data_IF_131899360123
#
_entry.id   IF_131899360123
#
_cell.length_a   1.000
_cell.length_b   1.000
_cell.length_c   1.000
_cell.angle_alpha   90.00
_cell.angle_beta   90.00
_cell.angle_gamma   90.00
#
_symmetry.space_group_name_H-M   'P 1'
#
loop_
_entity.id
_entity.type
_entity.pdbx_description
1 polymer ?
#
# COMPACT_ATOMS: atom_id res chain seq x y z
N UNK A 1 40.32 -34.20 61.55
CA UNK A 1 39.19 -34.90 60.89
C UNK A 1 38.65 -33.91 59.64
N UNK A 2 38.67 -33.39 58.36
CA UNK A 2 38.55 -32.98 57.50
C UNK A 2 36.69 -32.49 57.95
N UNK A 3 36.62 -31.44 57.69
CA UNK A 3 34.92 -30.79 57.71
C UNK A 3 35.10 -30.13 56.06
N UNK A 4 34.42 -31.03 55.19
CA UNK A 4 34.31 -30.77 53.92
C UNK A 4 32.91 -29.44 53.68
N UNK A 5 33.67 -28.12 52.97
CA UNK A 5 32.67 -27.45 52.72
C UNK A 5 31.65 -27.53 51.55
N UNK A 6 30.48 -28.13 51.49
CA UNK A 6 29.71 -28.56 50.39
C UNK A 6 29.26 -26.92 49.77
N UNK A 7 30.03 -26.46 48.73
CA UNK A 7 29.52 -25.24 47.97
C UNK A 7 28.36 -25.61 47.02
N UNK A 8 26.89 -25.06 47.54
CA UNK A 8 25.69 -25.53 46.21
C UNK A 8 25.91 -24.91 45.12
N UNK A 9 26.14 -25.21 44.10
CA UNK A 9 26.05 -24.74 42.91
C UNK A 9 24.86 -24.56 42.43
N UNK A 10 23.94 -23.41 42.61
CA UNK A 10 22.88 -22.73 41.83
C UNK A 10 22.78 -22.71 40.21
N UNK A 11 22.62 -24.20 39.69
CA UNK A 11 22.11 -24.32 38.22
C UNK A 11 20.82 -23.58 38.41
N UNK A 12 21.05 -22.33 37.77
CA UNK A 12 19.96 -21.27 36.70
C UNK A 12 19.88 -21.59 35.50
N UNK A 13 18.50 -22.15 35.30
CA UNK A 13 18.55 -22.80 33.48
C UNK A 13 18.87 -21.31 32.79
N UNK A 14 19.60 -21.21 32.23
CA UNK A 14 19.97 -20.15 30.82
C UNK A 14 18.39 -20.45 29.89
N UNK A 15 17.46 -19.87 30.14
CA UNK A 15 16.21 -19.97 29.26
C UNK A 15 16.71 -19.25 28.11
N UNK A 16 17.55 -20.22 27.09
CA UNK A 16 18.29 -19.53 25.73
C UNK A 16 16.41 -18.38 25.50
N UNK A 17 16.04 -16.91 25.49
CA UNK A 17 15.30 -15.96 24.64
C UNK A 17 15.36 -16.24 23.75
N UNK A 18 15.72 -17.35 23.07
CA UNK A 18 15.75 -17.32 21.15
C UNK A 18 14.28 -16.89 21.11
N UNK A 19 13.85 -15.81 20.43
CA UNK A 19 12.77 -14.97 19.73
C UNK A 19 12.07 -16.41 19.23
N UNK A 20 11.03 -16.53 19.46
CA UNK A 20 10.04 -17.60 19.16
C UNK A 20 9.79 -17.58 17.48
N UNK A 21 10.33 -18.17 16.63
CA UNK A 21 10.48 -18.35 15.16
C UNK A 21 8.69 -18.87 14.76
N UNK A 22 8.35 -17.81 14.61
CA UNK A 22 7.17 -18.28 13.85
C UNK A 22 6.79 -19.51 13.37
N UNK A 23 6.29 -20.39 13.78
CA UNK A 23 6.02 -21.76 12.80
C UNK A 23 5.47 -21.16 11.32
N UNK A 24 5.80 -21.75 10.84
CA UNK A 24 5.79 -21.71 9.32
C UNK A 24 5.04 -22.66 8.73
N UNK A 25 4.29 -22.43 7.92
CA UNK A 25 3.15 -23.80 7.38
C UNK A 25 2.78 -23.89 6.46
N UNK A 26 3.15 -24.45 4.97
CA UNK A 26 3.01 -24.57 3.98
C UNK A 26 1.56 -24.63 3.71
N UNK A 27 0.98 -23.26 2.72
CA UNK A 27 -0.20 -23.57 1.81
C UNK A 27 -0.31 -22.53 0.92
N UNK A 28 -1.89 -23.78 0.38
CA UNK A 28 -1.84 -23.06 -1.01
C UNK A 28 -3.11 -22.10 -0.70
N UNK A 29 -2.67 -20.56 -0.91
CA UNK A 29 -3.71 -19.63 -0.29
C UNK A 29 -4.78 -18.75 -1.78
N UNK A 30 -5.58 -17.92 -1.73
CA UNK A 30 -5.44 -16.92 -2.60
C UNK A 30 -5.17 -15.41 -2.39
N UNK A 31 -4.26 -14.94 -3.12
CA UNK A 31 -3.30 -14.22 -2.79
C UNK A 31 -4.47 -12.93 -3.71
N UNK A 32 -4.47 -11.88 -2.65
CA UNK A 32 -5.71 -10.59 -3.42
C UNK A 32 -5.03 -9.30 -3.14
N UNK A 33 -5.34 -8.88 -4.65
CA UNK A 33 -5.42 -7.19 -4.10
C UNK A 33 -6.99 -6.83 -4.83
N UNK A 34 -7.41 -6.12 -3.74
CA UNK A 34 -8.77 -5.93 -3.86
C UNK A 34 -8.96 -4.62 -3.28
N UNK A 35 -10.04 -3.66 -4.34
CA UNK A 35 -10.33 -2.48 -3.95
C UNK A 35 -11.46 -2.57 -2.12
N UNK A 36 -11.06 -1.88 -1.43
CA UNK A 36 -11.28 -2.06 0.10
C UNK A 36 -12.34 -0.73 0.16
N UNK A 37 -12.60 0.08 -1.17
CA UNK A 37 -13.64 1.24 -1.09
C UNK A 37 -12.69 2.67 -1.23
N UNK A 38 -11.26 2.72 -0.66
CA UNK A 38 -10.29 3.64 -0.13
C UNK A 38 -9.56 3.41 -1.33
N UNK A 39 -8.68 1.92 -1.49
CA UNK A 39 -7.42 2.11 -2.38
C UNK A 39 -7.71 0.21 -2.78
N UNK A 40 -6.55 0.29 -3.54
CA UNK A 40 -6.20 -1.40 -3.44
C UNK A 40 -4.85 -1.85 -2.64
N UNK A 41 -5.54 -2.73 -1.46
CA UNK A 41 -5.29 -2.94 -0.66
C UNK A 41 -4.48 -4.73 -1.35
N UNK A 42 -3.56 -5.54 -0.46
CA UNK A 42 -2.48 -6.58 -0.81
C UNK A 42 -3.45 -7.28 0.30
N UNK A 43 -4.36 -8.45 -0.10
CA UNK A 43 -4.46 -9.56 1.17
C UNK A 43 -4.65 -11.40 0.72
N UNK A 44 -4.67 -11.87 1.63
CA UNK A 44 -4.80 -13.22 1.20
C UNK A 44 -5.96 -14.32 2.26
N UNK A 45 -6.35 -15.15 1.59
CA UNK A 45 -6.97 -16.27 1.86
C UNK A 45 -6.43 -17.25 2.31
N UNK A 46 -6.03 -17.44 3.27
CA UNK A 46 -5.31 -18.50 3.81
C UNK A 46 -5.92 -20.45 3.30
N UNK A 47 -5.39 -21.01 3.51
CA UNK A 47 -6.50 -22.33 3.62
C UNK A 47 -7.41 -23.15 4.20
N UNK A 48 -7.33 -22.74 5.69
CA UNK A 48 -8.37 -22.33 6.36
C UNK A 48 -9.60 -21.97 5.76
N UNK A 49 -9.46 -20.83 5.32
CA UNK A 49 -10.45 -19.56 5.28
C UNK A 49 -11.61 -20.29 3.87
N UNK A 50 -12.70 -20.84 4.21
CA UNK A 50 -13.96 -21.04 3.51
C UNK A 50 -14.01 -20.02 2.31
N UNK A 51 -13.97 -18.87 2.63
CA UNK A 51 -14.47 -17.81 1.95
C UNK A 51 -13.84 -16.47 1.52
N UNK A 52 -13.80 -16.03 0.29
CA UNK A 52 -12.81 -14.50 0.12
C UNK A 52 -13.89 -13.91 -0.39
N UNK A 53 -14.02 -12.44 0.78
CA UNK A 53 -14.91 -10.91 0.44
C UNK A 53 -14.48 -9.97 -0.64
N UNK A 54 -15.22 -9.43 -1.31
CA UNK A 54 -14.53 -8.58 -2.38
C UNK A 54 -15.52 -7.82 -2.67
N UNK A 55 -15.42 -6.32 -3.12
CA UNK A 55 -16.33 -5.34 -3.19
C UNK A 55 -16.79 -5.44 -4.93
N UNK A 56 -18.35 -5.28 -5.08
CA UNK A 56 -18.98 -5.53 -6.66
C UNK A 56 -18.58 -3.92 -7.01
N UNK A 57 -18.60 -4.45 -8.36
CA UNK A 57 -18.06 -2.83 -9.52
C UNK A 57 -16.96 -2.42 -9.41
N UNK A 58 -16.48 -3.07 -8.82
CA UNK A 58 -14.40 -3.28 -9.37
C UNK A 58 -13.68 -4.15 -9.75
N UNK A 59 -12.68 -3.91 -10.21
CA UNK A 59 -12.10 -4.80 -10.48
C UNK A 59 -11.32 -5.56 -9.19
N UNK A 60 -11.11 -6.83 -9.14
CA UNK A 60 -10.54 -7.61 -7.77
C UNK A 60 -9.60 -8.22 -8.52
N UNK A 61 -8.00 -8.46 -8.11
CA UNK A 61 -7.47 -9.41 -8.88
C UNK A 61 -6.61 -10.39 -7.48
N UNK A 62 -7.06 -11.89 -8.14
CA UNK A 62 -6.70 -13.00 -7.31
C UNK A 62 -5.91 -13.84 -7.95
N UNK A 63 -4.79 -14.30 -7.34
CA UNK A 63 -4.05 -15.64 -7.74
C UNK A 63 -3.22 -16.72 -6.68
N UNK A 64 -3.53 -18.10 -7.27
CA UNK A 64 -3.11 -18.77 -6.28
C UNK A 64 -1.85 -18.96 -6.29
N UNK A 65 -1.48 -19.67 -5.15
CA UNK A 65 0.15 -19.37 -4.78
C UNK A 65 0.05 -20.74 -3.34
N UNK A 66 1.33 -21.08 -3.64
CA UNK A 66 1.88 -22.02 -2.43
C UNK A 66 3.13 -21.45 -1.92
N UNK A 67 2.56 -20.93 -0.70
CA UNK A 67 3.73 -20.40 0.39
C UNK A 67 3.35 -20.60 1.79
N UNK A 68 4.60 -20.03 2.28
CA UNK A 68 4.19 -20.31 3.97
C UNK A 68 3.19 -19.20 4.63
N UNK A 69 2.86 -19.84 5.75
CA UNK A 69 1.65 -18.72 6.25
C UNK A 69 1.79 -18.90 7.66
N UNK A 70 2.08 -17.86 8.70
CA UNK A 70 2.74 -17.56 9.88
C UNK A 70 1.93 -16.77 10.59
N UNK A 71 1.38 -17.05 11.84
CA UNK A 71 1.01 -16.01 12.81
C UNK A 71 1.77 -14.88 13.18
N UNK A 72 1.78 -13.37 13.44
CA UNK A 72 3.04 -12.38 13.74
C UNK A 72 2.42 -12.15 14.61
N UNK A 73 2.58 -12.71 16.15
CA UNK A 73 2.34 -11.39 17.05
C UNK A 73 2.36 -10.14 17.35
N UNK A 74 3.09 -9.47 16.65
CA UNK A 74 3.46 -8.17 17.03
C UNK A 74 2.91 -6.97 16.14
N UNK A 75 2.31 -7.79 14.80
CA UNK A 75 1.10 -7.12 14.05
C UNK A 75 -0.42 -7.75 14.51
N UNK A 76 -0.31 -8.83 15.14
CA UNK A 76 -1.66 -9.38 15.70
C UNK A 76 -2.53 -10.32 14.77
N UNK A 77 -1.86 -10.51 13.35
CA UNK A 77 -1.97 -11.11 12.15
C UNK A 77 -1.16 -11.87 11.36
N UNK A 78 -2.19 -12.69 10.77
CA UNK A 78 -1.58 -13.62 9.56
C UNK A 78 -0.82 -12.87 8.95
N UNK A 79 0.41 -13.83 8.07
CA UNK A 79 1.35 -13.46 6.82
C UNK A 79 1.83 -14.37 6.51
N UNK A 80 2.17 -14.10 5.22
CA UNK A 80 2.70 -14.84 4.49
C UNK A 80 4.59 -14.85 4.19
N UNK A 81 5.34 -15.67 4.02
CA UNK A 81 6.60 -15.71 3.73
C UNK A 81 7.11 -16.00 2.09
N UNK A 82 6.18 -14.91 1.39
CA UNK A 82 6.90 -14.89 -0.25
C UNK A 82 8.48 -14.51 -0.56
N UNK A 83 8.63 -14.91 0.38
CA UNK A 83 10.49 -14.48 0.31
C UNK A 83 11.29 -16.07 0.11
N UNK A 84 10.68 -16.83 0.94
CA UNK A 84 11.45 -18.39 1.34
C UNK A 84 10.25 -19.20 0.45
N UNK A 85 9.25 -19.30 0.01
CA UNK A 85 8.21 -20.39 -0.93
C UNK A 85 6.81 -19.05 -0.95
N UNK A 86 7.31 -19.34 -2.92
CA UNK A 86 6.62 -18.52 -3.53
C UNK A 86 6.29 -19.07 -4.91
N UNK A 87 5.39 -19.84 -4.79
CA UNK A 87 5.36 -20.88 -6.24
C UNK A 87 3.86 -20.22 -6.83
N UNK A 88 3.96 -20.36 -8.01
CA UNK A 88 2.14 -19.57 -8.47
C UNK A 88 1.83 -20.97 -9.03
N UNK A 89 0.49 -21.03 -8.57
CA UNK A 89 -0.19 -22.23 -9.01
C UNK A 89 -1.45 -21.41 -10.56
N UNK A 90 -0.79 -22.01 -11.58
CA UNK A 90 -1.45 -21.62 -13.09
C UNK A 90 -2.90 -22.72 -13.45
N UNK A 91 -3.73 -21.66 -13.76
CA UNK A 91 -5.10 -22.47 -14.20
C UNK A 91 -5.53 -21.47 -14.89
N UNK A 92 -7.23 -21.82 -15.14
CA UNK A 92 -8.06 -21.30 -15.46
C UNK A 92 -8.80 -21.16 -14.23
N UNK A 93 -9.28 -20.11 -13.32
CA UNK A 93 -10.18 -19.91 -12.75
C UNK A 93 -11.77 -20.20 -13.10
N UNK A 94 -12.70 -21.20 -12.46
CA UNK A 94 -13.93 -21.02 -12.05
C UNK A 94 -14.67 -20.84 -11.99
N UNK A 95 -15.65 -19.83 -11.86
CA UNK A 95 -16.71 -19.41 -10.96
C UNK A 95 -17.97 -19.55 -11.17
N UNK A 96 -18.15 -20.38 -10.41
CA UNK A 96 -19.73 -20.87 -11.06
C UNK A 96 -20.80 -19.82 -9.93
N UNK A 97 -22.09 -19.39 -10.53
CA UNK A 97 -22.92 -18.67 -9.39
C UNK A 97 -24.51 -19.59 -9.40
N UNK A 98 -25.15 -19.12 -8.31
CA UNK A 98 -26.58 -19.92 -7.71
C UNK A 98 -27.19 -20.30 -8.71
N UNK A 99 -27.22 -20.56 -10.11
CA UNK A 99 -27.90 -21.01 -11.03
C UNK A 99 -26.99 -21.92 -11.65
N UNK A 100 -25.98 -21.92 -11.48
CA UNK A 100 -24.96 -23.31 -12.11
C UNK A 100 -24.39 -22.62 -13.22
N UNK A 101 -24.18 -21.15 -13.43
CA UNK A 101 -23.48 -20.40 -14.57
C UNK A 101 -22.45 -20.53 -14.19
N UNK A 102 -21.23 -21.13 -15.07
CA UNK A 102 -20.02 -20.97 -15.47
C UNK A 102 -19.43 -19.76 -15.56
N UNK A 103 -18.02 -18.95 -15.05
CA UNK A 103 -17.33 -18.19 -15.49
C UNK A 103 -16.12 -18.87 -15.48
N UNK A 104 -15.33 -18.70 -16.46
CA UNK A 104 -13.86 -18.99 -16.81
C UNK A 104 -13.22 -17.78 -17.22
N UNK A 105 -11.76 -17.32 -15.88
CA UNK A 105 -11.57 -16.42 -15.70
C UNK A 105 -9.87 -16.81 -16.21
N UNK A 106 -9.52 -16.46 -17.49
CA UNK A 106 -7.88 -16.66 -17.57
C UNK A 106 -7.20 -15.97 -16.74
N UNK A 107 -5.67 -16.13 -16.83
CA UNK A 107 -4.94 -15.24 -15.95
C UNK A 107 -4.39 -13.98 -17.03
N UNK A 108 -4.49 -12.77 -16.73
CA UNK A 108 -4.24 -11.73 -16.75
C UNK A 108 -3.08 -10.78 -16.75
N UNK A 109 -2.03 -9.98 -17.41
CA UNK A 109 -1.46 -8.97 -16.42
C UNK A 109 -2.24 -7.88 -16.24
N UNK A 110 -1.86 -7.00 -14.97
CA UNK A 110 -2.39 -6.18 -14.55
C UNK A 110 -1.41 -4.84 -14.12
N UNK A 111 -1.59 -3.64 -13.73
CA UNK A 111 -1.01 -2.79 -12.70
C UNK A 111 -2.03 -2.03 -12.36
N UNK A 112 -1.74 -1.59 -10.88
CA UNK A 112 -2.84 -0.72 -10.35
C UNK A 112 -2.22 0.40 -10.14
N UNK A 113 -2.62 1.66 -9.76
CA UNK A 113 -1.60 2.96 -9.76
C UNK A 113 -2.92 4.28 -9.56
N UNK A 114 -2.80 5.16 -9.02
CA UNK A 114 -3.42 6.19 -8.71
C UNK A 114 -2.72 7.69 -9.26
N UNK A 115 -3.42 7.60 -10.38
CA UNK A 115 -3.63 9.67 -10.97
C UNK A 115 -3.91 10.00 -10.49
N UNK A 116 -3.02 11.90 -10.47
CA UNK A 116 -3.75 12.61 -9.33
C UNK A 116 -4.48 13.47 -10.12
N UNK A 117 -5.18 14.04 -9.14
CA UNK A 117 -6.58 14.49 -9.97
C UNK A 117 -7.58 15.74 -8.41
N UNK A 118 -7.82 16.03 -8.68
CA UNK A 118 -9.46 17.18 -7.87
C UNK A 118 -9.59 16.10 -6.23
N UNK A 119 -9.48 14.56 -6.28
CA UNK A 119 -10.19 13.57 -5.53
C UNK A 119 -8.58 12.61 -5.22
N UNK A 120 -8.60 12.03 -4.26
CA UNK A 120 -7.57 11.31 -3.69
C UNK A 120 -8.12 10.04 -3.94
N UNK A 121 -9.27 9.67 -4.68
CA UNK A 121 -9.60 8.43 -5.27
C UNK A 121 -9.49 8.18 -6.60
N UNK A 122 -8.77 8.56 -7.02
CA UNK A 122 -8.08 8.05 -8.60
C UNK A 122 -7.58 7.18 -8.60
N UNK A 123 -8.05 5.99 -8.15
CA UNK A 123 -7.12 4.18 -8.42
C UNK A 123 -7.76 4.00 -9.70
N UNK A 124 -6.58 3.65 -10.58
CA UNK A 124 -6.72 3.16 -12.12
C UNK A 124 -6.33 1.87 -12.14
N UNK A 125 -6.72 0.68 -12.69
CA UNK A 125 -5.86 -0.19 -13.54
C UNK A 125 -5.78 -0.25 -15.13
N UNK A 126 -4.86 -0.54 -15.24
CA UNK A 126 -4.39 -1.10 -16.66
C UNK A 126 -4.55 -2.83 -16.63
N UNK A 127 -4.77 -3.58 -17.69
CA UNK A 127 -4.97 -4.69 -18.14
C UNK A 127 -4.11 -5.24 -19.42
N UNK A 128 -3.57 -6.01 -19.06
CA UNK A 128 -3.14 -6.42 -20.90
C UNK A 128 -2.03 -5.87 -21.31
N UNK A 129 -1.48 -5.82 -22.17
CA UNK A 129 -0.75 -4.78 -23.05
C UNK A 129 -0.37 -2.91 -22.77
N UNK A 130 -2.09 -2.56 -22.21
CA UNK A 130 -1.78 -1.07 -21.16
C UNK A 130 -1.23 -1.46 -19.68
N UNK A 131 -0.81 -2.25 -19.39
CA UNK A 131 0.04 -2.65 -18.41
C UNK A 131 0.79 -2.36 -18.44
N UNK A 132 1.37 -2.75 -19.24
CA UNK A 132 2.87 -2.70 -19.70
C UNK A 132 3.28 -1.32 -20.08
N UNK A 133 2.42 -1.05 -20.83
CA UNK A 133 2.83 0.18 -21.38
C UNK A 133 2.90 1.85 -20.37
N UNK A 134 1.69 1.17 -19.13
CA UNK A 134 1.87 2.09 -18.14
C UNK A 134 2.98 2.44 -17.60
N UNK A 135 3.38 0.90 -16.88
CA UNK A 135 4.78 0.37 -16.13
C UNK A 135 5.84 1.18 -16.48
N UNK A 136 6.32 0.85 -18.08
CA UNK A 136 6.52 1.30 -18.94
C UNK A 136 7.34 2.94 -18.97
N UNK A 137 6.01 3.27 -19.14
CA UNK A 137 6.08 5.07 -18.92
C UNK A 137 6.61 5.16 -17.27
N UNK A 138 6.00 4.71 -16.56
CA UNK A 138 6.05 5.62 -15.06
C UNK A 138 7.27 5.05 -14.68
N UNK A 139 8.21 3.83 -15.28
CA UNK A 139 9.96 3.67 -15.05
C UNK A 139 10.97 4.84 -16.03
N UNK A 140 10.19 5.39 -17.06
CA UNK A 140 10.69 5.99 -17.95
C UNK A 140 10.61 7.43 -17.68
N UNK A 141 9.44 7.67 -16.69
CA UNK A 141 9.43 9.41 -15.68
C UNK A 141 10.58 9.24 -14.95
N UNK A 142 10.10 8.44 -14.21
CA UNK A 142 10.80 8.00 -12.78
C UNK A 142 12.95 8.51 -13.38
N UNK A 143 13.16 7.36 -14.56
CA UNK A 143 14.29 7.69 -14.78
C UNK A 143 14.84 8.78 -15.22
N UNK A 144 13.99 9.23 -15.96
CA UNK A 144 14.09 10.59 -16.51
C UNK A 144 14.07 12.14 -15.11
N UNK A 145 13.60 11.84 -14.52
CA UNK A 145 13.69 12.89 -12.82
C UNK A 145 14.45 12.50 -12.45
N UNK A 146 15.28 11.48 -12.21
CA UNK A 146 16.18 11.13 -11.52
C UNK A 146 17.97 11.33 -12.16
N UNK A 147 17.47 11.25 -13.72
CA UNK A 147 18.58 11.99 -14.01
C UNK A 147 18.84 13.36 -14.53
N UNK A 148 17.60 13.89 -14.67
CA UNK A 148 17.77 15.29 -13.69
C UNK A 148 18.43 15.97 -12.49
N UNK A 149 17.95 15.80 -11.54
CA UNK A 149 18.00 15.73 -10.10
C UNK A 149 19.90 15.17 -10.29
N UNK A 150 20.59 14.11 -10.62
CA UNK A 150 21.94 13.90 -10.53
C UNK A 150 22.19 15.18 -11.37
N UNK A 151 22.20 15.77 -12.27
CA UNK A 151 22.56 16.77 -12.99
C UNK A 151 22.44 18.51 -11.90
N UNK A 152 21.13 18.55 -11.93
CA UNK A 152 20.59 19.80 -10.87
C UNK A 152 22.25 19.69 -9.58
N UNK A 153 22.01 18.44 -9.10
CA UNK A 153 23.26 18.19 -8.11
C UNK A 153 24.31 18.91 -7.96
N UNK A 154 25.41 17.97 -9.87
CA UNK A 154 25.98 18.47 -10.05
C UNK A 154 26.17 19.83 -10.49
N UNK A 155 25.32 20.60 -10.67
CA UNK A 155 25.27 21.61 -11.20
C UNK A 155 25.62 22.52 -10.00
N UNK A 156 24.63 22.62 -8.69
CA UNK A 156 24.88 23.13 -7.41
C UNK A 156 26.21 22.96 -6.76
N UNK A 157 27.01 21.67 -6.95
CA UNK A 157 27.96 21.52 -5.96
C UNK A 157 29.35 22.54 -6.64
N UNK A 158 28.97 22.85 -8.12
CA UNK A 158 29.43 23.73 -9.32
C UNK A 158 29.25 25.31 -8.95
N UNK A 159 28.22 25.62 -8.21
CA UNK A 159 27.63 26.85 -8.12
C UNK A 159 28.14 27.60 -6.67
N UNK A 160 28.41 26.09 -5.86
CA UNK A 160 28.56 26.29 -4.18
C UNK A 160 30.39 27.01 -4.26
N UNK A 161 31.47 25.63 -5.45
CA UNK A 161 32.28 25.90 -5.19
C UNK A 161 32.79 27.09 -5.83
N UNK A 162 32.01 27.87 -6.92
CA UNK A 162 31.79 29.09 -7.40
C UNK A 162 31.82 30.15 -6.65
N UNK A 163 31.35 30.24 -5.50
CA UNK A 163 30.19 31.21 -4.51
C UNK A 163 31.43 31.43 -3.93
N UNK A 164 32.05 30.22 -2.99
CA UNK A 164 33.04 29.67 -2.39
C UNK A 164 34.38 30.51 -2.89
N UNK A 165 35.17 30.57 -4.26
CA UNK A 165 36.03 30.93 -4.54
C UNK A 165 35.73 32.08 -4.70
N UNK A 166 35.20 32.78 -5.18
CA UNK A 166 34.55 34.30 -5.40
C UNK A 166 34.58 35.04 -4.18
N UNK A 167 33.92 34.24 -3.08
CA UNK A 167 33.90 35.02 -1.68
C UNK A 167 35.16 35.17 -1.22
N UNK A 168 36.02 33.94 -1.37
CA UNK A 168 37.72 34.38 -0.87
C UNK A 168 38.31 34.80 -1.45
N UNK A 169 38.13 35.37 -2.74
CA UNK A 169 38.89 36.28 -4.02
C UNK A 169 38.41 37.91 -3.02
N UNK A 170 37.08 37.97 -2.74
CA UNK A 170 36.63 39.09 -2.20
C UNK A 170 37.30 39.48 -1.15
N UNK A 171 37.85 38.30 0.16
CA UNK A 171 38.26 38.73 1.29
C UNK A 171 39.92 39.09 0.66
N UNK A 172 40.24 38.44 -0.10
CA UNK A 172 41.96 38.72 0.11
C UNK A 172 42.20 39.99 -0.85
N UNK A 173 41.53 40.32 -1.98
CA UNK A 173 41.81 41.78 -2.47
C UNK A 173 41.36 42.89 -1.80
N UNK A 174 40.17 42.78 -0.35
CA UNK A 174 39.68 43.31 0.90
C UNK A 174 40.61 44.04 1.47
N UNK A 175 41.56 42.52 1.69
CA UNK A 175 42.52 42.66 2.68
C UNK A 175 44.15 43.98 2.53
N UNK A 176 44.08 43.64 0.94
CA UNK A 176 44.71 43.87 0.57
C UNK A 176 44.93 45.53 0.20
N UNK A 177 43.40 45.83 0.08
CA UNK A 177 42.94 47.50 0.16
C UNK A 177 42.85 47.63 -1.71
N UNK A 178 42.59 46.80 -2.17
CA UNK A 178 42.34 46.69 -3.82
C UNK A 178 41.11 46.76 -4.53
N UNK A 179 40.65 47.48 -5.41
CA UNK A 179 39.00 47.05 -5.62
C UNK A 179 38.79 45.72 -6.33
N UNK A 180 37.49 45.04 -5.73
CA UNK A 180 36.86 44.29 -5.79
C UNK A 180 35.46 44.26 -6.63
N UNK A 181 35.02 45.42 -7.00
CA UNK A 181 33.91 45.65 -7.57
C UNK A 181 33.27 44.54 -8.53
N UNK A 182 33.99 44.32 -9.59
CA UNK A 182 34.15 43.49 -10.56
C UNK A 182 33.77 41.91 -9.88
N UNK A 183 34.24 41.12 -8.78
CA UNK A 183 34.41 40.24 -8.09
C UNK A 183 32.92 40.25 -7.53
N UNK A 184 32.30 41.10 -7.46
CA UNK A 184 31.42 41.06 -6.31
C UNK A 184 30.09 40.92 -7.27
N UNK A 185 29.87 41.88 -8.60
CA UNK A 185 29.14 41.66 -9.63
C UNK A 185 28.99 40.06 -10.26
N UNK A 186 29.99 39.54 -10.65
CA UNK A 186 29.97 38.10 -10.80
C UNK A 186 29.34 37.66 -9.69
N UNK A 187 29.66 38.07 -8.53
CA UNK A 187 29.36 36.81 -7.62
C UNK A 187 27.71 37.02 -7.36
N UNK A 188 27.59 38.13 -7.46
CA UNK A 188 25.99 38.74 -7.18
C UNK A 188 25.43 38.06 -8.53
N UNK A 189 25.30 38.16 -10.12
CA UNK A 189 25.00 37.95 -11.17
C UNK A 189 25.10 36.18 -11.62
N UNK A 190 25.68 35.23 -10.15
CA UNK A 190 25.68 33.90 -10.22
C UNK A 190 24.18 33.35 -10.38
N UNK A 191 24.25 32.82 -11.46
CA UNK A 191 22.83 31.74 -11.83
C UNK A 191 22.73 30.55 -10.42
N UNK A 192 21.73 30.74 -9.73
CA UNK A 192 21.89 29.42 -8.62
C UNK A 192 20.82 28.46 -9.53
N UNK A 193 21.44 26.61 -9.85
CA UNK A 193 20.93 26.42 -10.57
C UNK A 193 19.82 25.89 -10.06
N UNK A 194 18.32 25.16 -10.90
CA UNK A 194 17.02 24.92 -10.95
C UNK A 194 16.63 23.82 -10.62
N UNK A 195 15.95 23.28 -9.30
CA UNK A 195 15.54 22.13 -8.82
C UNK A 195 14.38 21.30 -9.90
N UNK A 196 14.51 20.06 -10.76
CA UNK A 196 13.95 19.57 -11.09
C UNK A 196 12.71 19.44 -11.03
N UNK A 197 11.43 19.78 -11.21
CA UNK A 197 9.77 19.36 -11.32
C UNK A 197 9.40 18.33 -10.92
N UNK A 198 8.86 17.88 -10.18
CA UNK A 198 8.97 16.39 -9.86
C UNK A 198 7.35 16.00 -10.90
N UNK A 199 7.39 14.59 -11.47
CA UNK A 199 6.53 14.35 -12.94
C UNK A 199 5.06 14.25 -11.65
N UNK A 200 4.08 14.84 -12.14
CA UNK A 200 2.92 15.09 -11.86
C UNK A 200 1.69 14.27 -12.08
N UNK A 201 2.17 13.21 -12.96
CA UNK A 201 1.08 12.21 -13.90
C UNK A 201 0.59 10.94 -12.82
N UNK A 202 1.64 10.69 -11.71
CA UNK A 202 0.77 9.47 -11.02
C UNK A 202 0.99 10.22 -9.45
N UNK A 203 -0.22 10.01 -8.95
CA UNK A 203 0.25 10.24 -7.20
C UNK A 203 0.41 9.32 -6.72
N UNK A 204 0.03 7.64 -6.96
CA UNK A 204 0.54 6.76 -6.57
C UNK A 204 1.27 5.96 -8.17
N UNK A 205 2.32 5.52 -8.17
CA UNK A 205 2.86 5.04 -9.32
C UNK A 205 2.69 3.43 -9.54
N UNK A 206 2.57 2.89 -10.60
CA UNK A 206 2.35 1.65 -11.05
C UNK A 206 2.71 0.69 -10.40
N UNK A 207 2.28 -0.50 -10.02
CA UNK A 207 2.82 -1.47 -9.47
C UNK A 207 3.35 -2.67 -10.22
N UNK A 208 4.57 -2.63 -9.88
CA UNK A 208 5.21 -3.82 -11.37
C UNK A 208 4.03 -4.83 -12.05
N UNK A 209 4.07 -4.67 -13.20
CA UNK A 209 3.13 -5.72 -14.18
C UNK A 209 3.05 -7.10 -13.39
N UNK A 210 2.03 -7.76 -12.89
CA UNK A 210 1.97 -9.08 -12.30
C UNK A 210 0.35 -9.79 -13.27
N UNK A 211 0.63 -10.62 -12.92
CA UNK A 211 -0.57 -11.29 -13.39
C UNK A 211 -1.76 -12.40 -12.11
N UNK A 212 -3.00 -12.25 -12.67
CA UNK A 212 -3.56 -12.05 -12.00
C UNK A 212 -5.16 -12.82 -12.64
N UNK A 213 -6.47 -13.51 -11.80
CA UNK A 213 -7.41 -13.64 -12.16
C UNK A 213 -8.16 -12.18 -12.02
N UNK A 214 -8.88 -11.47 -13.00
CA UNK A 214 -9.88 -10.09 -12.62
C UNK A 214 -11.02 -10.73 -12.57
N UNK A 215 -11.82 -10.44 -11.07
CA UNK A 215 -12.89 -10.59 -10.75
C UNK A 215 -13.61 -9.70 -10.24
N UNK A 216 -14.82 -9.37 -10.61
CA UNK A 216 -15.54 -8.24 -11.09
C UNK A 216 -17.17 -9.16 -11.39
N UNK A 217 -17.77 -9.09 -9.71
CA UNK A 217 -19.30 -10.01 -10.36
C UNK A 217 -20.15 -9.23 -9.57
N UNK A 218 -21.57 -9.22 -9.71
CA UNK A 218 -22.39 -9.18 -8.81
C UNK A 218 -22.36 -9.38 -7.87
N UNK A 219 -23.11 -8.52 -6.85
CA UNK A 219 -23.52 -9.04 -5.42
C UNK A 219 -24.31 -10.36 -5.62
N UNK A 220 -23.37 -11.18 -4.45
CA UNK A 220 -23.94 -12.66 -4.49
C UNK A 220 -22.62 -13.77 -3.64
N UNK A 221 -23.18 -14.78 -3.44
CA UNK A 221 -21.87 -16.09 -3.38
C UNK A 221 -21.73 -17.14 -4.36
N UNK A 222 -20.28 -16.90 -4.51
CA UNK A 222 -20.06 -17.58 -6.17
C UNK A 222 -18.97 -19.39 -5.48
N UNK A 223 -19.30 -19.89 -6.11
CA UNK A 223 -17.86 -21.06 -5.30
C UNK A 223 -17.06 -20.72 -6.88
N UNK A 224 -15.73 -20.71 -6.51
CA UNK A 224 -14.66 -20.64 -7.16
C UNK A 224 -14.13 -21.88 -6.63
N UNK A 225 -13.38 -22.08 -7.85
CA UNK A 225 -12.24 -23.85 -8.21
C UNK A 225 -11.06 -23.06 -9.40
N UNK A 226 -9.78 -23.74 -8.80
CA UNK A 226 -8.72 -23.61 -9.81
C UNK A 226 -8.90 -24.97 -10.91
N UNK A 227 -8.73 -24.57 -11.90
CA UNK A 227 -8.76 -25.99 -12.85
C UNK A 227 -6.90 -25.77 -13.86
N UNK A 228 -6.57 -27.17 -13.96
CA UNK A 228 -5.41 -26.97 -14.62
C UNK A 228 -5.36 -27.29 -15.74
N UNK A 229 -4.30 -27.44 -16.81
CA UNK A 229 -4.06 -27.30 -18.15
C UNK A 229 -4.77 -28.56 -18.51
N UNK A 230 -4.98 -29.83 -18.15
CA UNK A 230 -5.47 -31.04 -18.32
C UNK A 230 -7.22 -30.85 -17.80
N UNK A 231 -7.78 -29.93 -17.65
CA UNK A 231 -9.03 -30.03 -17.02
C UNK A 231 -9.16 -30.71 -15.78
N UNK A 232 -8.49 -30.49 -14.62
CA UNK A 232 -8.79 -31.11 -13.71
C UNK A 232 -8.24 -30.45 -12.36
N UNK A 233 -9.61 -30.46 -11.23
CA UNK A 233 -9.65 -29.65 -10.27
C UNK A 233 -8.25 -29.38 -9.60
N UNK A 234 -7.69 -28.62 -9.33
CA UNK A 234 -6.46 -28.38 -8.05
C UNK A 234 -6.99 -28.96 -6.87
N UNK A 235 -6.58 -29.58 -6.03
CA UNK A 235 -7.08 -29.85 -4.66
C UNK A 235 -6.72 -28.41 -3.68
N UNK A 236 -7.75 -28.60 -2.81
CA UNK A 236 -8.10 -27.35 -1.52
C UNK A 236 -7.50 -26.14 -2.68
N UNK A 237 -7.80 -25.59 -3.83
CA UNK A 237 -8.15 -24.50 -4.42
C UNK A 237 -9.79 -24.02 -4.74
N UNK A 238 -10.72 -24.80 -3.42
CA UNK A 238 -12.26 -24.91 -3.97
C UNK A 238 -12.45 -23.12 -2.53
N UNK A 239 -12.95 -22.63 -3.06
CA UNK A 239 -13.54 -21.08 -2.13
C UNK A 239 -14.35 -20.73 -2.51
N UNK A 240 -15.43 -19.87 -1.03
CA UNK A 240 -16.93 -19.43 -2.05
C UNK A 240 -16.29 -17.77 -1.80
N UNK A 241 -16.69 -17.13 -3.19
CA UNK A 241 -15.98 -15.89 -3.34
C UNK A 241 -17.75 -14.78 -3.38
N UNK A 242 -17.07 -14.05 -1.94
CA UNK A 242 -19.15 -13.46 -1.59
C UNK A 242 -18.56 -11.77 -1.74
N UNK A 243 -19.50 -11.56 -2.65
CA UNK A 243 -19.11 -10.05 -3.42
C UNK A 243 -20.59 -9.32 -3.08
N UNK A 244 -19.81 -8.08 -2.31
CA UNK A 244 -20.76 -7.27 -1.65
C UNK A 244 -21.03 -5.81 -1.81
N UNK A 245 -21.46 -5.04 -1.93
CA UNK A 245 -21.91 -3.26 -2.02
C UNK A 245 -22.07 -2.63 -0.95
N UNK A 246 -21.78 -1.41 -0.98
CA UNK A 246 -22.32 -0.51 -0.37
C UNK A 246 -23.72 -0.65 0.03
N UNK A 247 -24.75 -0.51 1.13
CA UNK A 247 -25.99 -0.70 0.98
C UNK A 247 -26.40 1.00 1.17
N UNK A 248 -25.43 1.87 1.58
CA UNK A 248 -25.87 3.48 0.67
C UNK A 248 -24.76 3.89 0.22
N UNK A 249 -24.60 4.94 -0.41
CA UNK A 249 -23.67 5.43 -1.52
C UNK A 249 -24.11 7.13 -1.34
N UNK A 250 -22.70 7.65 -0.72
CA UNK A 250 -23.17 9.38 -0.89
C UNK A 250 -23.68 9.54 0.52
N UNK A 251 -23.38 8.88 1.42
CA UNK A 251 -24.34 9.35 2.71
C UNK A 251 -23.07 10.46 3.13
N UNK A 252 -24.21 11.22 3.90
CA UNK A 252 -23.33 12.47 4.55
C UNK A 252 -22.96 12.27 6.17
N UNK A 253 -21.84 11.99 6.73
CA UNK A 253 -20.93 11.83 7.28
C UNK A 253 -20.88 13.28 8.28
N UNK A 254 -20.33 13.66 9.38
CA UNK A 254 -20.08 15.16 9.84
C UNK A 254 -19.03 14.86 10.83
N UNK A 255 -17.52 15.52 10.87
CA UNK A 255 -16.68 15.66 12.00
C UNK A 255 -17.20 16.96 12.07
N UNK A 256 -17.42 16.43 14.05
CA UNK A 256 -17.66 17.00 14.91
C UNK A 256 -16.43 17.75 15.60
N UNK A 257 -16.12 18.99 15.42
CA UNK A 257 -14.60 19.70 16.14
C UNK A 257 -15.38 20.48 17.11
N UNK A 258 -14.93 20.37 18.52
CA UNK A 258 -15.25 20.97 19.19
C UNK A 258 -14.09 22.43 19.39
N UNK A 259 -14.57 23.50 20.01
CA UNK A 259 -13.44 24.39 19.50
C UNK A 259 -12.51 24.55 20.91
N UNK A 260 -12.96 23.52 21.86
CA UNK A 260 -12.08 23.93 23.07
C UNK A 260 -11.38 22.37 23.21
N UNK A 261 -11.82 21.23 22.22
CA UNK A 261 -10.96 20.33 21.52
C UNK A 261 -10.45 20.26 19.82
N UNK A 262 -9.99 20.90 19.47
CA UNK A 262 -9.73 20.72 17.82
C UNK A 262 -9.13 19.65 17.76
N UNK A 263 -8.07 19.02 18.61
CA UNK A 263 -7.49 17.92 18.49
C UNK A 263 -7.94 16.33 18.15
N UNK A 264 -9.44 16.47 18.70
CA UNK A 264 -9.92 15.50 19.40
C UNK A 264 -11.72 15.46 18.51
N UNK A 265 -12.09 15.92 17.37
CA UNK A 265 -12.40 15.44 16.62
C UNK A 265 -13.70 13.97 16.74
N UNK A 266 -14.46 14.14 17.02
CA UNK A 266 -15.98 12.99 16.98
C UNK A 266 -16.24 13.26 15.59
N UNK A 267 -16.76 11.78 15.06
CA UNK A 267 -17.68 11.37 13.53
C UNK A 267 -19.09 10.95 13.86
N UNK A 268 -19.50 11.64 13.40
CA UNK A 268 -21.46 11.20 13.30
C UNK A 268 -21.43 10.59 11.97
N UNK A 269 -21.53 9.34 11.70
CA UNK A 269 -21.64 8.35 10.38
C UNK A 269 -23.03 7.85 10.47
N UNK A 270 -23.73 8.03 11.52
CA UNK A 270 -25.21 7.39 11.47
C UNK A 270 -26.04 8.58 11.57
N UNK A 271 -27.33 8.18 10.85
CA UNK A 271 -28.50 9.26 11.09
C UNK A 271 -28.87 8.94 12.38
N UNK A 272 -28.60 8.47 13.67
CA UNK A 272 -28.77 7.68 14.76
C UNK A 272 -27.88 8.31 15.74
N UNK A 273 -26.67 8.89 15.32
CA UNK A 273 -25.85 9.30 15.78
C UNK A 273 -26.10 10.10 16.53
N UNK A 274 -25.97 9.83 18.25
CA UNK A 274 -26.51 11.59 19.24
C UNK A 274 -24.98 11.96 19.72
N UNK A 275 -25.11 13.38 19.22
CA UNK A 275 -24.10 14.50 19.90
C UNK A 275 -24.14 15.03 21.20
N UNK A 276 -23.38 14.74 22.17
CA UNK A 276 -23.89 15.01 23.60
C UNK A 276 -23.31 16.55 23.56
N UNK A 277 -24.22 17.73 23.74
CA UNK A 277 -23.34 19.16 23.90
C UNK A 277 -23.81 19.30 25.04
N UNK A 278 -23.41 20.46 26.39
CA UNK A 278 -23.38 20.90 27.84
C UNK A 278 -23.58 22.28 27.17
N UNK A 279 -23.28 22.60 26.03
CA UNK A 279 -23.75 24.44 25.08
C UNK A 279 -21.96 25.66 25.91
N UNK A 280 -21.11 24.52 26.70
CA UNK A 280 -20.50 25.34 26.92
C UNK A 280 -19.22 25.67 25.78
N UNK A 281 -19.15 25.32 25.01
CA UNK A 281 -18.27 25.14 23.37
C UNK A 281 -18.87 25.34 22.30
N UNK A 282 -18.67 26.10 21.42
CA UNK A 282 -18.79 26.23 19.71
C UNK A 282 -18.58 24.93 18.87
N UNK A 283 -19.59 24.47 18.17
CA UNK A 283 -18.80 23.24 17.57
C UNK A 283 -18.61 23.38 15.97
N UNK A 284 -17.84 23.61 15.58
CA UNK A 284 -17.70 23.54 13.60
C UNK A 284 -18.06 21.98 13.61
N UNK A 285 -18.93 21.82 12.23
CA UNK A 285 -19.17 20.68 11.52
C UNK A 285 -18.35 20.69 10.55
N UNK A 286 -17.36 19.81 9.74
CA UNK A 286 -16.59 19.18 8.90
C UNK A 286 -17.54 17.97 8.09
N UNK A 287 -17.96 18.50 6.82
CA UNK A 287 -18.96 17.60 6.29
C UNK A 287 -17.91 16.57 5.31
N UNK A 288 -18.24 15.52 5.31
CA UNK A 288 -17.25 14.78 4.11
C UNK A 288 -18.86 13.35 3.77
N UNK A 289 -18.62 12.67 2.38
CA UNK A 289 -19.00 11.91 2.11
C UNK A 289 -18.49 10.61 2.24
N UNK A 290 -19.81 9.75 2.66
CA UNK A 290 -19.56 8.64 3.50
C UNK A 290 -20.02 6.73 2.96
N UNK A 291 -19.27 6.30 2.91
CA UNK A 291 -20.79 5.01 2.02
C UNK A 291 -20.79 4.13 3.47
N UNK A 292 -22.41 3.53 3.37
CA UNK A 292 -22.58 2.54 4.18
C UNK A 292 -22.13 1.01 3.68
N UNK A 293 -21.20 0.59 4.53
CA UNK A 293 -21.39 -1.46 4.25
C UNK A 293 -22.15 -2.25 5.42
N UNK A 294 -22.33 -3.13 4.59
CA UNK A 294 -22.88 -4.21 5.93
C UNK A 294 -20.87 -4.69 6.73
N UNK A 295 -20.73 -4.10 7.71
CA UNK A 295 -19.90 -4.09 8.43
C UNK A 295 -18.96 -5.82 8.77
N UNK A 296 -19.66 -6.69 8.80
CA UNK A 296 -18.80 -8.14 8.66
C UNK A 296 -17.78 -8.23 7.08
N UNK A 297 -19.32 -7.90 6.39
CA UNK A 297 -18.88 -8.57 4.74
C UNK A 297 -17.57 -7.16 4.69
N UNK A 298 -17.31 -6.20 4.90
CA UNK A 298 -16.59 -5.53 5.05
C UNK A 298 -15.29 -5.24 5.40
N UNK A 299 -15.52 -5.68 6.59
CA UNK A 299 -14.32 -5.76 7.46
C UNK A 299 -13.27 -6.97 7.02
N UNK A 300 -14.42 -8.02 6.78
CA UNK A 300 -13.45 -9.19 5.83
C UNK A 300 -13.09 -8.96 4.47
N UNK A 301 -13.17 -7.92 3.52
CA UNK A 301 -12.79 -7.09 2.54
C UNK A 301 -11.45 -7.25 2.82
N UNK A 302 -10.27 -7.80 2.49
CA UNK A 302 -9.36 -7.47 2.76
C UNK A 302 -8.30 -7.72 3.97
N UNK A 303 -9.49 -8.85 4.62
CA UNK A 303 -8.86 -9.70 5.97
C UNK A 303 -8.15 -10.88 5.56
#
# INVERSE_FOLDING_TARGET
MRRSIAVWLLLVPLAALFPDVPVRQEQLIYSLIAFNGQDYAAAFAPESSDSVYLLAGHDSFLSLRKTFVYWWPPADAWQTDTGTLNVPIIGTLEVTDGRGEVRRMPLERYTVYNVRGDYELNWEVSVGDEADRVYRRSRELVESYLGQMEEYARNHDRYLAELRSLSTRIEELKAAGRDYAAVKERMDGLPAPVEPREPAEFQVLPTPVQQAYIVNLPPGRYRARLVNAEGKVVEGSEKTIVTHRARRVNGIGYEVIPSDKWTRPQESKTPASILYVDGSADLYLRVFYENEYNELAYARTVD
#
